data_IF_213069315471
#
_entry.id   IF_213069315471
#
_cell.length_a   1.000
_cell.length_b   1.000
_cell.length_c   1.000
_cell.angle_alpha   90.00
_cell.angle_beta   90.00
_cell.angle_gamma   90.00
#
_symmetry.space_group_name_H-M   'P 1'
#
loop_
_entity.id
_entity.type
_entity.pdbx_description
1 polymer ?
#
# COMPACT_ATOMS: atom_id res chain seq x y z
N UNK A 1 17.03 11.25 -5.83
CA UNK A 1 16.01 11.82 -5.08
C UNK A 1 15.51 10.19 -4.79
N UNK A 2 14.74 9.22 -5.62
CA UNK A 2 13.47 8.49 -5.17
C UNK A 2 14.26 6.93 -4.90
N UNK A 3 14.89 6.75 -5.33
CA UNK A 3 15.46 5.49 -5.06
C UNK A 3 16.31 5.76 -3.77
N UNK A 4 17.25 6.63 -3.15
CA UNK A 4 17.51 7.06 -1.53
C UNK A 4 16.30 7.17 -0.62
N UNK A 5 15.63 7.69 -1.13
CA UNK A 5 13.68 7.49 -0.50
C UNK A 5 13.64 6.43 -0.49
N UNK A 6 13.78 5.09 -1.45
CA UNK A 6 12.93 3.73 -1.69
C UNK A 6 13.65 2.84 -0.26
N UNK A 7 14.97 3.50 -0.75
CA UNK A 7 16.12 2.60 0.35
C UNK A 7 15.58 2.51 1.88
N UNK A 8 15.77 4.12 2.14
CA UNK A 8 15.48 4.83 3.22
C UNK A 8 13.99 4.15 4.03
N UNK A 9 13.19 4.22 2.76
CA UNK A 9 11.81 3.64 3.58
C UNK A 9 12.32 1.76 3.65
N UNK A 10 13.07 1.37 2.97
CA UNK A 10 13.19 -0.27 3.54
C UNK A 10 13.60 -0.51 4.73
N UNK A 11 14.95 0.28 4.77
CA UNK A 11 15.65 0.28 6.25
C UNK A 11 14.72 0.62 7.54
N UNK A 12 13.90 1.67 7.36
CA UNK A 12 12.80 2.10 7.96
C UNK A 12 12.12 0.67 8.88
N UNK A 13 11.16 0.20 7.72
CA UNK A 13 10.31 -0.78 7.42
C UNK A 13 11.10 -2.39 8.33
N UNK A 14 12.41 -2.40 7.30
CA UNK A 14 13.07 -3.78 8.17
C UNK A 14 13.49 -3.40 9.65
N UNK A 15 14.04 -2.55 9.82
CA UNK A 15 14.86 -2.59 11.46
C UNK A 15 13.48 -2.24 12.08
N UNK A 16 12.71 -1.33 11.47
CA UNK A 16 11.23 -1.51 12.31
C UNK A 16 10.47 -2.94 13.29
N UNK A 17 10.43 -3.20 11.83
CA UNK A 17 9.63 -5.00 12.24
C UNK A 17 10.42 -5.69 13.09
N UNK A 18 11.69 -5.91 12.78
CA UNK A 18 12.55 -6.78 13.35
C UNK A 18 12.44 -6.47 14.90
N UNK A 19 12.65 -5.33 14.94
CA UNK A 19 12.68 -4.99 16.79
C UNK A 19 10.96 -4.77 17.79
N UNK A 20 10.50 -4.53 16.73
CA UNK A 20 8.67 -4.93 16.94
C UNK A 20 8.52 -5.98 17.01
N UNK A 21 8.95 -7.51 16.24
CA UNK A 21 8.79 -8.70 15.95
C UNK A 21 9.19 -9.19 17.36
N UNK A 22 10.21 -8.69 18.33
CA UNK A 22 11.19 -9.40 18.76
C UNK A 22 11.08 -10.60 19.38
N UNK A 23 10.49 -9.45 20.53
CA UNK A 23 9.77 -10.46 21.78
C UNK A 23 8.17 -10.77 21.80
N UNK A 24 7.70 -10.92 20.78
CA UNK A 24 6.19 -11.27 20.33
C UNK A 24 6.18 -12.44 20.29
N UNK A 25 5.11 -13.16 21.21
CA UNK A 25 4.87 -14.52 21.05
C UNK A 25 3.88 -14.89 19.74
N UNK A 26 4.52 -15.91 19.33
CA UNK A 26 4.02 -16.62 18.12
C UNK A 26 2.32 -16.26 17.88
N UNK A 27 1.85 -16.48 19.19
CA UNK A 27 -0.24 -16.24 19.56
C UNK A 27 -0.47 -14.99 18.84
N UNK A 28 0.77 -13.49 18.97
CA UNK A 28 -0.08 -12.03 18.84
C UNK A 28 0.96 -11.40 18.35
N UNK A 29 1.73 -12.07 17.50
CA UNK A 29 2.58 -11.89 16.11
C UNK A 29 1.53 -11.27 15.61
N UNK A 30 0.87 -11.62 15.14
CA UNK A 30 -0.37 -10.66 13.71
C UNK A 30 -0.80 -9.63 14.33
N UNK A 31 -1.40 -9.46 15.64
CA UNK A 31 -1.93 -8.46 16.32
C UNK A 31 -0.58 -6.91 16.45
N UNK A 32 -0.02 -7.44 16.52
CA UNK A 32 1.86 -6.79 17.45
C UNK A 32 1.82 -5.96 15.39
N UNK A 33 1.46 -6.77 14.46
CA UNK A 33 2.21 -6.34 13.30
C UNK A 33 1.04 -6.07 12.48
N UNK A 34 -0.11 -5.99 12.97
CA UNK A 34 -1.47 -5.21 12.64
C UNK A 34 -1.42 -3.92 13.31
N UNK A 35 -1.23 -3.81 14.56
CA UNK A 35 -0.76 -2.42 14.82
C UNK A 35 0.69 -1.72 14.90
N UNK A 36 1.43 -2.61 14.23
CA UNK A 36 2.40 -2.07 13.49
C UNK A 36 2.54 -1.09 12.56
N UNK A 37 1.76 -2.12 11.29
CA UNK A 37 1.31 -1.59 10.12
C UNK A 37 0.31 -0.44 10.06
N UNK A 38 -1.07 -0.28 11.17
CA UNK A 38 -1.98 0.83 11.53
C UNK A 38 -1.09 1.87 12.12
N UNK A 39 -0.05 2.15 12.72
CA UNK A 39 0.39 3.53 13.07
C UNK A 39 1.69 3.64 11.97
N UNK A 40 1.91 2.52 11.15
CA UNK A 40 3.00 2.87 10.24
C UNK A 40 1.83 3.74 8.82
N UNK A 41 0.69 3.55 8.87
CA UNK A 41 -0.01 3.95 7.44
C UNK A 41 -0.81 5.21 8.14
N UNK A 42 -1.29 5.62 9.68
CA UNK A 42 -1.67 6.89 10.40
C UNK A 42 -0.75 7.67 9.86
N UNK A 43 0.91 7.62 9.47
CA UNK A 43 1.72 9.02 9.57
C UNK A 43 1.37 8.99 8.07
N UNK A 44 1.45 7.66 6.69
CA UNK A 44 0.77 8.40 5.61
C UNK A 44 -0.56 9.10 5.62
N UNK A 45 -1.59 8.52 6.21
CA UNK A 45 -2.89 9.63 6.01
C UNK A 45 -2.68 11.39 6.89
N UNK A 46 -2.02 11.67 8.14
CA UNK A 46 -1.66 12.28 8.81
C UNK A 46 -0.01 13.36 7.51
N UNK A 47 0.48 12.81 7.07
CA UNK A 47 1.45 13.24 6.48
C UNK A 47 0.55 14.01 4.85
N UNK A 48 -0.18 13.44 4.35
CA UNK A 48 -0.99 13.71 3.60
C UNK A 48 -2.02 14.82 3.65
N UNK A 49 -2.34 14.73 4.75
CA UNK A 49 -3.72 15.69 5.10
C UNK A 49 -2.60 16.84 5.45
N UNK A 50 -2.29 16.79 6.45
CA UNK A 50 -1.20 17.69 7.27
C UNK A 50 -0.46 18.48 6.32
N UNK A 51 0.62 17.46 5.43
CA UNK A 51 1.46 18.21 4.94
C UNK A 51 0.95 19.28 3.92
N UNK A 52 -0.38 19.05 3.23
CA UNK A 52 -1.44 20.00 2.42
C UNK A 52 -1.60 21.00 3.39
N UNK A 53 -2.53 20.77 4.26
CA UNK A 53 -2.31 21.83 5.06
C UNK A 53 -1.18 22.77 5.34
N UNK A 54 -0.20 22.31 5.63
CA UNK A 54 1.16 22.65 6.28
C UNK A 54 1.21 23.46 5.28
N UNK A 55 1.46 23.15 3.82
CA UNK A 55 2.28 24.00 2.56
C UNK A 55 0.54 24.86 2.21
N UNK A 56 -0.20 25.10 2.53
CA UNK A 56 -1.59 25.44 2.19
C UNK A 56 -1.51 27.00 3.45
N UNK A 57 -0.64 26.67 4.14
CA UNK A 57 -0.39 27.83 5.24
C UNK A 57 0.60 29.05 5.21
N UNK A 58 1.67 28.18 4.83
CA UNK A 58 2.97 28.77 5.28
C UNK A 58 3.61 28.86 3.84
N UNK A 59 3.00 27.89 2.64
CA UNK A 59 3.86 27.65 1.60
C UNK A 59 5.04 26.95 1.31
N UNK A 60 5.04 26.33 -0.02
CA UNK A 60 5.89 24.95 0.02
C UNK A 60 7.37 25.28 0.47
N UNK A 61 7.98 26.85 0.20
CA UNK A 61 9.26 27.28 0.51
C UNK A 61 9.76 26.96 2.15
N UNK A 62 8.67 27.12 3.08
CA UNK A 62 8.71 27.13 4.44
C UNK A 62 7.92 25.72 5.12
N UNK A 63 7.20 25.06 4.24
CA UNK A 63 6.56 23.73 5.08
C UNK A 63 7.08 22.84 4.78
N UNK A 64 8.54 22.79 3.75
CA UNK A 64 9.57 21.57 3.49
C UNK A 64 10.43 21.66 4.46
N UNK A 65 11.53 22.39 4.77
CA UNK A 65 12.05 22.78 5.27
C UNK A 65 11.75 22.65 6.62
N UNK A 66 10.59 22.99 7.20
CA UNK A 66 10.01 22.63 8.40
C UNK A 66 9.67 21.60 9.27
N UNK A 67 9.15 20.35 8.00
CA UNK A 67 8.92 18.98 8.05
C UNK A 67 10.14 17.79 8.05
N UNK A 68 11.20 18.69 6.87
CA UNK A 68 12.48 17.98 7.41
C UNK A 68 13.20 18.51 8.89
N UNK A 69 13.04 19.55 9.00
CA UNK A 69 13.68 19.59 10.78
C UNK A 69 12.99 18.86 12.18
N UNK A 70 11.37 18.88 11.63
CA UNK A 70 10.94 18.13 12.92
C UNK A 70 11.40 16.51 12.58
N UNK A 71 11.23 16.23 11.49
CA UNK A 71 11.87 14.88 10.83
C UNK A 71 13.31 14.47 11.89
N UNK A 72 13.96 15.48 11.68
CA UNK A 72 15.55 15.68 12.53
C UNK A 72 15.23 15.27 13.76
N UNK A 73 14.46 15.71 14.57
CA UNK A 73 13.86 15.11 15.89
C UNK A 73 13.95 13.71 15.98
N UNK A 74 13.35 13.05 14.87
CA UNK A 74 13.65 10.95 15.27
C UNK A 74 15.11 10.68 15.47
N UNK A 75 16.21 11.31 15.00
CA UNK A 75 17.63 11.35 15.41
C UNK A 75 18.17 11.42 16.58
N UNK A 76 18.01 12.09 17.76
CA UNK A 76 17.99 12.51 18.52
C UNK A 76 17.14 11.36 19.74
N UNK A 77 16.02 11.13 19.15
CA UNK A 77 15.16 10.39 19.80
C UNK A 77 15.84 8.74 19.61
N UNK A 78 16.18 8.30 18.63
CA UNK A 78 16.43 7.11 18.04
C UNK A 78 17.84 6.51 18.97
N UNK A 79 18.86 7.92 19.01
CA UNK A 79 20.08 7.63 19.54
C UNK A 79 20.05 7.52 21.49
N UNK A 80 18.35 8.53 21.73
CA UNK A 80 18.46 7.90 23.33
C UNK A 80 18.06 6.58 23.65
N UNK A 81 16.49 5.98 22.67
CA UNK A 81 16.82 4.70 22.63
C UNK A 81 17.90 3.69 23.11
N UNK A 82 18.39 3.12 24.06
CA UNK A 82 19.05 2.24 24.21
C UNK A 82 18.39 0.99 23.75
N UNK A 83 18.89 0.12 22.59
CA UNK A 83 18.22 -0.95 22.12
C UNK A 83 19.20 -1.76 22.53
N UNK A 84 18.67 -3.00 23.36
CA UNK A 84 19.83 -4.20 24.11
C UNK A 84 20.84 -4.93 22.67
N UNK A 85 21.88 -4.68 23.18
CA UNK A 85 23.08 -5.28 21.78
C UNK A 85 22.59 -6.59 22.03
N UNK A 86 21.86 -7.54 20.93
CA UNK A 86 21.47 -9.29 21.43
C UNK A 86 21.31 -9.83 19.29
N UNK A 87 21.97 -10.70 19.36
CA UNK A 87 22.36 -11.20 18.05
C UNK A 87 21.14 -11.45 17.77
N UNK A 88 20.89 -11.19 15.85
CA UNK A 88 19.74 -11.65 14.67
C UNK A 88 19.79 -12.78 15.24
N UNK A 89 18.84 -13.40 15.67
CA UNK A 89 18.62 -15.29 15.22
C UNK A 89 17.88 -15.43 14.07
N UNK A 90 18.56 -15.78 12.88
CA UNK A 90 18.13 -16.19 11.31
C UNK A 90 17.08 -17.54 11.92
N UNK A 91 16.10 -17.51 12.18
CA UNK A 91 15.09 -18.19 11.70
C UNK A 91 15.27 -19.05 10.71
N UNK A 92 15.74 -20.60 10.22
CA UNK A 92 15.50 -20.94 9.20
C UNK A 92 14.61 -21.68 9.04
N UNK A 93 13.69 -21.61 8.06
CA UNK A 93 12.43 -21.78 8.00
C UNK A 93 12.22 -23.10 7.51
N UNK A 94 11.76 -24.08 8.03
CA UNK A 94 11.90 -25.22 7.29
C UNK A 94 10.54 -25.81 6.15
N UNK A 95 11.55 -25.83 5.30
CA UNK A 95 10.54 -25.90 3.58
C UNK A 95 9.92 -27.27 3.61
N UNK A 96 8.33 -27.34 4.12
CA UNK A 96 7.81 -28.34 3.53
C UNK A 96 7.48 -28.02 2.01
N UNK A 97 7.71 -28.87 1.11
CA UNK A 97 7.45 -29.45 -0.35
C UNK A 97 6.09 -29.00 -0.97
N UNK A 98 6.21 -27.70 -1.16
CA UNK A 98 4.38 -27.48 -1.67
C UNK A 98 4.66 -27.87 -3.02
N UNK A 99 4.04 -28.33 -4.03
CA UNK A 99 3.92 -28.39 -5.84
C UNK A 99 3.94 -27.86 -6.26
N UNK A 100 4.83 -27.40 -7.59
CA UNK A 100 5.41 -25.91 -7.79
C UNK A 100 4.64 -25.13 -8.72
N UNK A 101 3.23 -25.72 -9.20
CA UNK A 101 2.15 -25.53 -10.29
C UNK A 101 1.36 -24.31 -9.14
N UNK A 102 0.97 -24.34 -8.10
CA UNK A 102 0.36 -23.83 -7.43
C UNK A 102 0.97 -22.41 -7.45
N UNK A 103 2.51 -22.51 -6.91
CA UNK A 103 3.42 -21.29 -6.26
C UNK A 103 3.76 -20.39 -7.68
N UNK A 104 3.30 -20.81 -8.80
CA UNK A 104 3.81 -19.87 -9.95
C UNK A 104 2.74 -19.11 -9.78
N UNK A 105 1.36 -19.94 -10.05
CA UNK A 105 -0.23 -18.66 -10.61
C UNK A 105 0.03 -17.41 -9.27
N UNK A 106 0.58 -17.69 -7.80
CA UNK A 106 0.38 -16.83 -7.31
C UNK A 106 1.18 -15.33 -7.25
N UNK A 107 2.66 -15.85 -7.80
CA UNK A 107 3.84 -15.45 -7.99
C UNK A 107 3.23 -14.06 -9.23
N UNK A 108 2.26 -15.01 -10.24
CA UNK A 108 2.04 -13.98 -11.55
C UNK A 108 0.58 -13.01 -10.60
N UNK A 109 -0.09 -13.58 -10.04
CA UNK A 109 -1.19 -12.87 -9.07
C UNK A 109 -0.95 -11.80 -9.08
N UNK A 110 0.38 -11.84 -8.20
CA UNK A 110 0.90 -10.80 -7.04
C UNK A 110 1.57 -9.52 -8.32
N UNK A 111 2.30 -10.37 -9.36
CA UNK A 111 2.67 -9.29 -10.14
C UNK A 111 1.97 -8.47 -11.05
N UNK A 112 1.05 -8.83 -11.15
CA UNK A 112 -0.05 -8.58 -12.42
C UNK A 112 -0.70 -7.28 -10.62
N UNK A 113 -1.31 -7.42 -9.70
CA UNK A 113 -1.71 -6.94 -8.68
C UNK A 113 -0.55 -5.50 -8.61
N UNK A 114 0.87 -6.11 -8.48
CA UNK A 114 1.57 -4.60 -8.40
C UNK A 114 1.72 -4.14 -9.22
N UNK A 115 1.64 -4.36 -11.02
CA UNK A 115 1.86 -3.72 -11.64
C UNK A 115 1.06 -2.63 -12.55
N UNK A 116 -0.27 -3.59 -12.45
CA UNK A 116 -1.47 -2.22 -12.35
C UNK A 116 -1.66 -1.25 -11.39
N UNK A 117 -2.01 -2.02 -10.12
CA UNK A 117 -1.90 -1.24 -8.86
C UNK A 117 -1.33 -0.05 -8.92
N UNK A 118 -0.21 -0.17 -7.95
CA UNK A 118 0.85 0.71 -8.04
C UNK A 118 1.79 1.25 -9.26
N UNK A 119 2.34 0.13 -9.90
CA UNK A 119 3.10 0.38 -10.99
C UNK A 119 2.70 1.24 -12.15
N UNK A 120 1.21 1.38 -12.59
CA UNK A 120 0.45 2.28 -13.64
C UNK A 120 -0.56 2.80 -13.33
N UNK A 121 -1.35 2.38 -12.32
CA UNK A 121 -2.43 3.40 -12.23
C UNK A 121 -2.09 4.44 -11.18
N UNK A 122 -1.45 4.03 -10.19
CA UNK A 122 -0.66 5.32 -9.33
C UNK A 122 0.08 6.37 -9.49
N UNK A 123 1.07 5.78 -10.03
CA UNK A 123 2.15 6.47 -10.92
C UNK A 123 1.95 7.50 -12.36
N UNK A 124 0.50 7.24 -12.91
CA UNK A 124 0.01 7.92 -14.15
C UNK A 124 -1.99 8.86 -13.38
N UNK A 125 -2.09 8.49 -12.20
CA UNK A 125 -3.27 8.94 -11.54
C UNK A 125 -2.87 10.91 -11.73
N UNK A 126 -2.20 11.22 -10.75
CA UNK A 126 -2.02 12.35 -11.02
C UNK A 126 -1.82 13.32 -12.31
N UNK A 127 -1.58 12.68 -13.48
CA UNK A 127 -1.25 12.87 -14.79
C UNK A 127 -2.65 12.92 -15.43
N UNK A 128 -3.37 11.93 -15.80
CA UNK A 128 -4.24 11.74 -16.25
C UNK A 128 -5.55 12.69 -15.69
N UNK A 129 -5.37 12.65 -14.21
CA UNK A 129 -5.84 14.17 -13.55
C UNK A 129 -5.87 14.85 -13.69
N UNK A 130 -4.59 15.50 -14.05
CA UNK A 130 -4.85 16.87 -14.68
C UNK A 130 -4.68 17.21 -16.07
N UNK A 131 -4.49 15.99 -16.41
CA UNK A 131 -4.49 16.15 -18.24
C UNK A 131 -6.00 16.49 -18.75
N UNK A 132 -7.18 15.74 -17.74
CA UNK A 132 -8.53 15.93 -17.88
C UNK A 132 -8.97 17.06 -17.28
N UNK A 133 -8.64 17.61 -16.23
CA UNK A 133 -9.06 19.34 -15.94
C UNK A 133 -8.80 20.17 -16.86
N UNK A 134 -7.20 20.01 -17.51
CA UNK A 134 -7.20 20.86 -18.68
C UNK A 134 -7.19 22.37 -18.09
N UNK A 135 -7.30 23.16 -18.77
CA UNK A 135 -7.13 24.68 -18.81
C UNK A 135 -8.36 25.38 -17.65
N UNK A 136 -9.58 24.14 -17.62
CA UNK A 136 -10.99 24.55 -17.22
C UNK A 136 -10.66 25.01 -15.77
N UNK A 137 -10.97 26.20 -15.48
CA UNK A 137 -11.09 26.73 -14.24
C UNK A 137 -12.01 26.05 -13.30
N UNK A 138 -11.40 24.76 -12.45
CA UNK A 138 -12.44 23.66 -11.68
C UNK A 138 -11.97 24.66 -10.45
N UNK A 139 -12.84 24.45 -9.34
CA UNK A 139 -12.97 25.00 -7.98
C UNK A 139 -11.57 24.54 -7.49
N UNK A 140 -11.34 23.24 -7.46
CA UNK A 140 -10.62 22.09 -7.03
C UNK A 140 -9.29 21.85 -7.92
N UNK A 141 -8.01 22.11 -7.64
CA UNK A 141 -6.95 21.59 -8.18
C UNK A 141 -6.62 20.39 -8.57
N UNK A 142 -5.73 19.78 -9.51
CA UNK A 142 -5.43 18.46 -9.71
C UNK A 142 -4.74 17.94 -8.68
N UNK A 143 -3.86 18.57 -8.20
CA UNK A 143 -3.32 18.35 -7.13
C UNK A 143 -4.33 17.78 -5.59
N UNK A 144 -4.92 18.48 -5.66
CA UNK A 144 -5.78 18.10 -4.47
C UNK A 144 -6.88 16.84 -4.45
N UNK A 145 -7.18 16.80 -5.93
CA UNK A 145 -8.13 15.72 -6.20
C UNK A 145 -7.43 14.61 -6.11
N UNK A 146 -6.14 14.42 -6.93
CA UNK A 146 -4.82 13.65 -6.97
C UNK A 146 -4.76 13.17 -5.29
N UNK A 147 -4.66 14.29 -4.50
CA UNK A 147 -4.57 13.66 -3.04
C UNK A 147 -5.73 13.06 -2.11
N UNK A 148 -6.75 13.43 -2.79
CA UNK A 148 -8.19 12.74 -2.31
C UNK A 148 -8.73 11.66 -2.37
N UNK A 149 -8.06 11.02 -4.21
CA UNK A 149 -8.38 9.53 -4.70
C UNK A 149 -7.33 8.74 -3.92
N UNK A 150 -6.56 9.56 -3.61
CA UNK A 150 -5.54 8.75 -2.79
C UNK A 150 -5.62 8.37 -1.32
N UNK A 151 -6.07 9.48 -0.64
CA UNK A 151 -7.07 9.11 0.61
C UNK A 151 -7.78 8.34 0.70
N UNK A 152 -8.84 8.28 0.27
CA UNK A 152 -9.61 7.81 -0.48
C UNK A 152 -9.27 6.00 -0.15
N UNK A 153 -8.43 5.84 -0.90
CA UNK A 153 -7.51 4.57 -1.35
C UNK A 153 -6.64 4.37 0.38
N UNK A 154 -6.08 4.89 0.79
CA UNK A 154 -5.48 4.69 1.96
C UNK A 154 -6.52 4.17 3.65
N UNK A 155 -7.80 5.05 3.30
CA UNK A 155 -8.80 4.58 3.90
C UNK A 155 -9.40 3.21 3.72
N UNK A 156 -9.53 3.02 2.36
CA UNK A 156 -10.29 1.41 1.90
C UNK A 156 -8.99 0.33 2.29
N UNK A 157 -7.85 0.60 2.24
CA UNK A 157 -6.88 -0.45 2.36
C UNK A 157 -6.94 -0.81 4.28
N UNK A 158 -7.33 0.68 5.06
CA UNK A 158 -7.35 0.34 6.38
C UNK A 158 -9.04 -0.03 7.00
N UNK A 159 -9.67 0.44 6.44
CA UNK A 159 -11.09 -0.12 6.89
C UNK A 159 -11.58 -0.96 6.14
N UNK A 160 -11.43 -0.76 4.72
CA UNK A 160 -12.05 -1.77 4.25
C UNK A 160 -11.82 -3.42 3.75
N UNK A 161 -10.55 -3.49 4.07
CA UNK A 161 -9.85 -4.36 4.17
C UNK A 161 -10.21 -5.54 4.61
N UNK A 162 -10.36 -5.32 6.19
CA UNK A 162 -11.27 -6.57 6.88
C UNK A 162 -12.53 -7.20 6.04
N UNK A 163 -13.45 -6.05 6.00
CA UNK A 163 -15.06 -6.37 5.67
C UNK A 163 -14.58 -7.49 4.02
N UNK A 164 -13.72 -6.56 2.90
CA UNK A 164 -13.81 -6.70 1.41
C UNK A 164 -12.78 -8.36 1.14
N UNK A 165 -11.94 -8.42 2.63
CA UNK A 165 -10.92 -9.76 2.65
C UNK A 165 -12.00 -10.94 3.29
N UNK A 166 -13.44 -10.61 3.85
CA UNK A 166 -14.15 -11.16 4.43
C UNK A 166 -14.93 -11.88 3.55
N UNK A 167 -15.03 -11.17 2.46
CA UNK A 167 -16.07 -11.25 0.94
C UNK A 167 -14.94 -12.85 0.18
N UNK A 168 -13.88 -12.87 0.70
CA UNK A 168 -13.31 -13.96 -0.43
C UNK A 168 -13.13 -14.78 0.84
N UNK A 169 -13.66 -15.10 1.54
CA UNK A 169 -13.54 -16.44 2.36
C UNK A 169 -15.05 -16.53 2.53
N UNK A 170 -15.99 -16.34 2.36
CA UNK A 170 -17.44 -16.67 2.08
C UNK A 170 -17.69 -17.21 0.79
N UNK A 171 -17.18 -16.35 -0.34
CA UNK A 171 -17.76 -16.89 -1.69
C UNK A 171 -15.99 -18.00 -2.12
N UNK A 172 -14.95 -17.90 -2.11
CA UNK A 172 -14.23 -18.68 -2.10
C UNK A 172 -13.01 -17.94 -2.83
N UNK A 173 -11.91 -17.91 -2.71
CA UNK A 173 -10.57 -16.89 -3.10
C UNK A 173 -10.77 -16.59 -5.02
N UNK A 174 -11.05 -17.99 -5.84
CA UNK A 174 -11.23 -18.16 -6.72
C UNK A 174 -12.49 -17.41 -7.74
N UNK A 175 -13.51 -17.33 -7.10
CA UNK A 175 -14.79 -16.66 -7.72
C UNK A 175 -14.63 -14.97 -7.09
N UNK A 176 -13.99 -14.85 -5.87
CA UNK A 176 -14.02 -13.36 -5.62
C UNK A 176 -12.88 -12.88 -6.29
N UNK A 177 -11.57 -13.35 -6.44
CA UNK A 177 -10.29 -13.19 -7.68
C UNK A 177 -11.02 -12.92 -8.92
N UNK A 178 -11.73 -13.44 -9.64
CA UNK A 178 -12.48 -13.03 -10.64
C UNK A 178 -13.81 -12.53 -10.83
N UNK A 179 -14.27 -12.02 -9.97
CA UNK A 179 -15.59 -11.21 -9.82
C UNK A 179 -14.96 -9.41 -9.42
N UNK A 180 -13.84 -9.43 -8.60
CA UNK A 180 -13.00 -8.31 -8.59
C UNK A 180 -12.09 -7.81 -9.59
N UNK A 181 -11.49 -8.43 -10.16
CA UNK A 181 -10.88 -8.69 -11.43
C UNK A 181 -11.75 -8.12 -12.01
N UNK A 182 -12.72 -8.63 -12.67
CA UNK A 182 -13.53 -7.83 -13.54
C UNK A 182 -14.17 -6.58 -13.53
N UNK A 183 -14.67 -6.76 -11.84
CA UNK A 183 -15.16 -5.33 -11.71
C UNK A 183 -13.97 -4.33 -11.51
N UNK A 184 -12.95 -3.86 -11.24
CA UNK A 184 -11.69 -3.53 -11.17
C UNK A 184 -11.24 -2.89 -12.76
N UNK A 185 -11.74 -4.19 -13.92
CA UNK A 185 -10.85 -3.92 -15.45
C UNK A 185 -12.31 -3.59 -15.93
N UNK A 186 -13.55 -3.24 -15.54
CA UNK A 186 -14.67 -2.42 -15.92
C UNK A 186 -14.39 -0.70 -15.54
N UNK A 187 -14.11 -0.75 -14.01
CA UNK A 187 -14.03 0.40 -13.91
C UNK A 187 -12.31 1.35 -14.40
N UNK A 188 -11.82 0.85 -14.70
CA UNK A 188 -10.71 1.18 -15.88
C UNK A 188 -11.21 1.69 -16.94
N UNK A 189 -11.86 0.70 -17.78
CA UNK A 189 -12.13 0.88 -18.96
C UNK A 189 -13.43 1.89 -19.03
N UNK A 190 -14.20 2.22 -18.34
CA UNK A 190 -14.66 3.36 -17.82
C UNK A 190 -14.41 4.55 -17.75
N UNK A 191 -13.17 4.49 -16.88
CA UNK A 191 -12.08 5.82 -16.57
C UNK A 191 -11.33 6.05 -17.54
N UNK A 192 -10.60 5.06 -18.60
CA UNK A 192 -10.23 5.39 -20.00
C UNK A 192 -11.62 6.24 -20.61
N UNK A 193 -12.62 5.94 -20.95
CA UNK A 193 -13.79 6.46 -22.00
C UNK A 193 -14.12 7.43 -21.53
N UNK A 194 -13.88 8.05 -20.31
CA UNK A 194 -15.23 9.52 -19.31
C UNK A 194 -14.64 10.21 -20.13
N UNK A 195 -15.14 11.36 -20.55
CA UNK A 195 -14.48 12.59 -20.26
C UNK A 195 -14.73 13.39 -19.18
N UNK A 196 -15.61 13.07 -18.30
CA UNK A 196 -15.57 13.95 -16.98
C UNK A 196 -14.60 13.06 -15.76
N UNK A 197 -13.93 14.24 -15.19
CA UNK A 197 -12.11 14.45 -14.12
C UNK A 197 -13.38 13.59 -12.78
N UNK A 198 -14.57 14.17 -12.97
CA UNK A 198 -15.46 13.41 -11.42
C UNK A 198 -15.35 11.73 -11.81
N UNK A 199 -16.05 11.56 -12.94
CA UNK A 199 -16.32 10.13 -13.20
C UNK A 199 -15.16 9.36 -13.62
N UNK A 200 -13.95 10.01 -13.91
CA UNK A 200 -12.52 9.37 -13.51
C UNK A 200 -12.20 8.99 -12.30
N UNK A 201 -12.01 10.17 -11.46
CA UNK A 201 -12.08 9.69 -9.93
C UNK A 201 -12.74 8.98 -9.29
N UNK A 202 -14.22 9.07 -9.57
CA UNK A 202 -15.13 7.89 -8.90
C UNK A 202 -14.61 6.75 -9.43
N UNK A 203 -14.55 6.21 -10.68
CA UNK A 203 -13.76 4.99 -11.26
C UNK A 203 -12.34 4.69 -10.87
N UNK A 204 -11.76 5.71 -10.62
CA UNK A 204 -10.68 5.52 -10.16
C UNK A 204 -10.62 4.80 -8.54
N UNK A 205 -11.44 5.21 -7.77
CA UNK A 205 -11.84 4.93 -6.20
C UNK A 205 -12.48 3.22 -5.95
N UNK A 206 -13.41 3.35 -7.22
CA UNK A 206 -14.59 1.68 -7.12
C UNK A 206 -13.11 0.81 -7.50
N UNK A 207 -11.85 0.86 -8.60
CA UNK A 207 -10.90 0.00 -8.99
C UNK A 207 -9.84 -0.05 -7.82
N UNK A 208 -9.66 0.91 -6.96
CA UNK A 208 -8.81 0.68 -5.48
C UNK A 208 -9.55 -0.15 -4.55
N UNK A 209 -11.02 -0.06 -4.27
CA UNK A 209 -11.73 -0.92 -3.63
C UNK A 209 -11.26 -2.26 -4.23
N UNK A 210 -12.11 -2.98 -5.58
CA UNK A 210 -11.50 -3.98 -5.95
C UNK A 210 -10.00 -4.98 -5.83
N UNK A 211 -9.06 -3.23 -5.68
CA UNK A 211 -7.36 -4.21 -5.73
C UNK A 211 -7.48 -3.82 -4.20
N UNK A 212 -8.23 -3.14 -3.48
CA UNK A 212 -7.50 -3.84 -1.45
C UNK A 212 -8.34 -5.19 -1.61
N UNK A 213 -9.77 -5.57 -2.14
CA UNK A 213 -10.79 -6.87 -1.98
C UNK A 213 -9.51 -8.15 -2.45
N UNK A 214 -8.71 -7.47 -3.74
CA UNK A 214 -7.87 -8.57 -4.61
C UNK A 214 -6.99 -8.98 -3.53
N UNK A 215 -6.28 -7.92 -3.00
CA UNK A 215 -5.07 -8.04 -2.01
C UNK A 215 -5.20 -9.14 -0.90
N UNK A 216 -6.13 -8.29 -0.12
CA UNK A 216 -6.92 -9.09 1.06
C UNK A 216 -7.27 -10.04 0.84
N UNK A 217 -7.86 -10.71 0.12
CA UNK A 217 -8.71 -12.19 -0.22
C UNK A 217 -6.78 -12.91 -0.79
N UNK A 218 -6.24 -12.89 -1.82
CA UNK A 218 -5.30 -13.35 -2.36
C UNK A 218 -4.47 -13.85 -1.38
N UNK A 219 -3.98 -12.48 -0.57
CA UNK A 219 -2.85 -12.45 0.70
C UNK A 219 -3.37 -13.83 1.49
N UNK A 220 -4.49 -13.68 2.01
CA UNK A 220 -5.26 -14.65 2.76
C UNK A 220 -5.11 -15.74 2.47
N UNK A 221 -5.56 -16.07 0.81
CA UNK A 221 -5.37 -17.59 0.43
C UNK A 221 -4.00 -18.04 0.46
N UNK A 222 -3.05 -17.05 0.18
CA UNK A 222 -1.52 -17.41 -0.04
C UNK A 222 -0.82 -18.17 1.43
N UNK A 223 -1.43 -17.00 2.41
CA UNK A 223 -0.57 -17.26 3.61
C UNK A 223 -0.96 -18.62 4.21
N UNK A 224 -2.07 -19.33 3.67
CA UNK A 224 -2.44 -20.65 4.16
C UNK A 224 -2.19 -21.67 3.71
N UNK A 225 -1.33 -21.56 2.19
CA UNK A 225 -0.14 -22.79 1.62
C UNK A 225 1.23 -22.95 2.27
N UNK A 226 1.57 -21.62 2.95
CA UNK A 226 3.15 -22.04 3.20
C UNK A 226 3.84 -20.31 2.99
N UNK A 227 4.82 -20.43 3.88
CA UNK A 227 6.31 -19.60 3.82
C UNK A 227 6.66 -19.10 2.12
N UNK A 228 6.51 -19.98 1.93
CA UNK A 228 7.45 -20.02 0.12
C UNK A 228 6.65 -19.50 -0.87
N UNK A 229 5.31 -19.86 -0.96
CA UNK A 229 4.36 -18.82 -1.80
C UNK A 229 4.18 -17.96 -0.98
N UNK A 230 4.08 -17.72 0.22
CA UNK A 230 3.63 -16.11 0.77
C UNK A 230 5.23 -15.31 0.01
N UNK A 231 5.87 -15.76 -0.01
CA UNK A 231 7.19 -15.07 0.03
C UNK A 231 7.49 -14.49 -1.44
N UNK A 232 7.11 -15.69 -2.11
CA UNK A 232 7.09 -15.20 -4.02
C UNK A 232 6.07 -14.38 -4.48
N UNK A 233 4.91 -14.59 -3.85
CA UNK A 233 3.92 -13.89 -4.05
C UNK A 233 4.26 -12.49 -3.52
N UNK A 234 4.85 -12.17 -2.68
CA UNK A 234 4.67 -11.07 -2.15
C UNK A 234 6.29 -10.11 -3.05
N UNK A 235 7.63 -10.82 -3.00
CA UNK A 235 8.35 -10.78 -4.18
C UNK A 235 7.76 -10.35 -5.03
N UNK A 236 6.90 -11.07 -6.39
CA UNK A 236 6.33 -10.36 -7.46
C UNK A 236 5.57 -9.34 -7.22
N UNK A 237 4.85 -9.35 -6.41
CA UNK A 237 4.54 -8.17 -6.28
C UNK A 237 4.86 -6.92 -6.29
N UNK A 238 6.03 -6.57 -5.45
CA UNK A 238 6.77 -5.90 -5.00
C UNK A 238 7.49 -5.27 -6.54
N UNK A 239 8.01 -6.57 -7.29
CA UNK A 239 8.83 -6.34 -8.32
C UNK A 239 7.76 -5.79 -9.31
N UNK A 240 6.35 -6.05 -9.16
CA UNK A 240 5.49 -5.46 -10.51
C UNK A 240 5.02 -4.18 -10.32
N UNK A 241 5.04 -3.90 -8.94
CA UNK A 241 4.95 -2.31 -8.29
C UNK A 241 6.19 -1.41 -8.51
N UNK A 242 7.14 -1.89 -8.49
CA UNK A 242 8.61 -1.11 -9.08
C UNK A 242 7.84 -0.34 -10.64
#
# INVERSE_FOLDING_TARGET
>A
ARLIWGLAWSFIRHIGVLEVMRDVPAEVSGRTMGVYNGISRLGSVTGLFGGAFLVDLVGFSTALPAIACASLLAIPIAMRAKLPDRPLLVSESSATFVTNADVRIYAVIGFILGAVGPGLVMATLGAVLADRLGTTASVISAATLTGAVLAARYVLDSLAAPWLGGLSDRFGVRATVVGFTLFGGMALLLAASAYSVYLVAVSTVLFFASGTALQAGVTGAVSQRGSRSFRDFITCMDFGAA
#
